data_IF_363745297832
#
_entry.id   IF_363745297832
#
_cell.length_a   1.000
_cell.length_b   1.000
_cell.length_c   1.000
_cell.angle_alpha   90.00
_cell.angle_beta   90.00
_cell.angle_gamma   90.00
#
_symmetry.space_group_name_H-M   'P 1'
#
loop_
_entity.id
_entity.type
_entity.pdbx_description
1 polymer ?
#
# COMPACT_ATOMS: atom_id res chain seq x y z
N UNK A 1 -12.40 13.87 -2.99
CA UNK A 1 -13.71 13.12 -2.49
C UNK A 1 -13.83 13.83 -0.94
N UNK A 2 -15.40 13.32 -0.97
CA UNK A 2 -15.64 13.33 0.59
C UNK A 2 -14.86 12.83 1.23
N UNK A 3 -14.95 13.48 3.20
CA UNK A 3 -14.43 11.95 3.74
C UNK A 3 -14.38 11.31 3.99
N UNK A 4 -14.39 10.12 3.06
CA UNK A 4 -14.80 8.85 2.91
C UNK A 4 -13.93 7.57 3.53
N UNK A 5 -12.68 8.05 3.23
CA UNK A 5 -11.17 7.77 3.93
C UNK A 5 -10.55 8.32 5.70
N UNK A 6 -11.70 8.90 6.10
CA UNK A 6 -11.50 8.93 7.65
C UNK A 6 -12.15 7.95 8.11
N UNK A 7 -11.51 7.86 9.63
CA UNK A 7 -12.33 6.82 10.33
C UNK A 7 -13.68 6.75 10.80
N UNK A 8 -14.13 8.10 10.73
CA UNK A 8 -15.40 8.96 11.86
C UNK A 8 -16.41 9.37 10.56
N UNK A 9 -16.17 9.11 9.77
CA UNK A 9 -17.53 9.77 8.60
C UNK A 9 -19.24 8.92 8.75
N UNK A 10 -20.10 9.75 8.99
CA UNK A 10 -20.87 8.98 9.12
C UNK A 10 -21.78 9.56 7.84
N UNK A 11 -22.94 7.98 7.02
CA UNK A 11 -23.27 7.45 5.99
C UNK A 11 -22.33 7.00 4.92
N UNK A 12 -21.51 6.72 5.50
CA UNK A 12 -20.35 6.07 4.15
C UNK A 12 -20.94 5.47 3.12
N UNK A 13 -21.71 4.54 3.30
CA UNK A 13 -22.15 3.71 1.88
C UNK A 13 -22.48 4.78 0.98
N UNK A 14 -23.10 5.89 1.06
CA UNK A 14 -23.98 6.46 0.11
C UNK A 14 -22.94 7.65 -0.79
N UNK A 15 -21.92 7.88 0.04
CA UNK A 15 -20.45 8.62 -0.51
C UNK A 15 -19.89 7.73 -1.38
N UNK A 16 -19.57 6.44 -0.88
CA UNK A 16 -18.86 5.72 -1.53
C UNK A 16 -19.58 4.85 -2.59
N UNK A 17 -20.69 5.11 -2.11
CA UNK A 17 -21.42 4.57 -3.38
C UNK A 17 -21.35 5.83 -4.61
N UNK A 18 -21.92 6.74 -4.43
CA UNK A 18 -21.40 7.95 -4.93
C UNK A 18 -20.32 8.25 -5.70
N UNK A 19 -19.59 7.41 -5.33
CA UNK A 19 -17.91 7.70 -5.41
C UNK A 19 -17.84 6.52 -7.15
N UNK A 20 -18.01 5.34 -6.52
CA UNK A 20 -18.52 4.12 -7.49
C UNK A 20 -18.85 4.73 -8.75
N UNK A 21 -20.67 5.36 -8.78
CA UNK A 21 -21.35 6.03 -9.66
C UNK A 21 -20.64 6.86 -10.27
N UNK A 22 -20.05 7.84 -10.08
CA UNK A 22 -19.11 8.89 -10.78
C UNK A 22 -17.45 8.35 -11.30
N UNK A 23 -17.30 7.39 -11.13
CA UNK A 23 -16.16 6.85 -12.05
C UNK A 23 -16.15 5.73 -12.65
N UNK A 24 -17.35 5.42 -12.76
CA UNK A 24 -18.13 3.91 -13.70
C UNK A 24 -17.15 4.22 -15.20
N UNK A 25 -16.77 3.13 -15.90
CA UNK A 25 -16.93 1.71 -15.05
C UNK A 25 -15.49 1.73 -14.17
N UNK A 26 -14.87 2.68 -14.01
CA UNK A 26 -13.78 2.31 -13.42
C UNK A 26 -13.02 3.65 -13.70
N UNK A 27 -11.87 3.71 -12.67
CA UNK A 27 -10.50 5.28 -12.68
C UNK A 27 -9.46 4.35 -13.58
N UNK A 28 -8.40 4.99 -14.50
CA UNK A 28 -7.48 4.65 -15.10
C UNK A 28 -6.01 4.80 -14.15
N UNK A 29 -6.54 6.27 -12.97
CA UNK A 29 -5.45 6.36 -11.84
C UNK A 29 -6.16 6.76 -10.84
N UNK A 30 -5.94 6.19 -9.45
CA UNK A 30 -5.73 6.94 -8.34
C UNK A 30 -4.70 7.41 -7.72
N UNK A 31 -4.67 8.55 -7.35
CA UNK A 31 -3.90 9.69 -7.11
C UNK A 31 -4.13 10.18 -5.36
N UNK A 32 -3.20 9.24 -4.42
CA UNK A 32 -2.56 9.56 -3.07
C UNK A 32 -2.23 10.34 -3.17
N UNK A 33 -2.74 11.67 -2.45
CA UNK A 33 -2.30 12.97 -1.67
C UNK A 33 -2.20 12.16 -0.51
N UNK A 34 -0.61 13.39 -0.23
CA UNK A 34 0.39 13.28 1.21
C UNK A 34 1.26 14.67 1.15
N UNK A 35 1.41 14.92 2.09
CA UNK A 35 2.36 16.10 2.86
C UNK A 35 3.61 15.62 2.56
N UNK A 36 4.65 16.02 1.55
CA UNK A 36 6.41 16.18 1.98
C UNK A 36 6.48 16.31 3.03
N UNK A 37 7.17 15.13 4.10
CA UNK A 37 7.86 15.10 5.36
C UNK A 37 6.80 15.00 6.36
N UNK A 38 5.10 14.46 5.91
CA UNK A 38 4.56 13.86 7.27
C UNK A 38 3.53 13.30 6.25
N UNK A 39 3.98 11.75 6.66
CA UNK A 39 3.08 10.63 6.47
C UNK A 39 2.92 10.20 8.04
N UNK A 40 1.41 10.09 8.52
CA UNK A 40 1.25 10.37 9.55
C UNK A 40 0.30 8.77 10.00
N UNK A 41 -0.12 8.52 10.60
CA UNK A 41 -1.39 7.84 11.32
C UNK A 41 -2.24 8.10 10.64
N UNK A 42 -2.98 9.28 9.89
CA UNK A 42 -4.11 9.29 9.38
C UNK A 42 -3.62 9.11 8.16
N UNK A 43 -2.52 9.36 7.48
CA UNK A 43 -2.51 8.83 5.70
C UNK A 43 -2.49 6.86 6.15
N UNK A 44 -2.03 6.28 7.06
CA UNK A 44 -1.87 5.42 6.79
C UNK A 44 -2.92 4.56 7.17
N UNK A 45 -4.34 5.23 7.93
CA UNK A 45 -5.29 4.94 7.99
C UNK A 45 -6.15 5.11 7.07
N UNK A 46 -6.07 6.50 5.83
CA UNK A 46 -6.98 6.56 4.35
C UNK A 46 -5.88 5.19 3.37
N UNK A 47 -4.58 5.17 3.44
CA UNK A 47 -4.15 4.34 2.58
C UNK A 47 -5.50 2.44 2.79
N UNK A 48 -5.52 2.63 4.17
CA UNK A 48 -6.21 1.11 4.55
C UNK A 48 -7.84 1.72 4.12
N UNK A 49 -8.18 2.76 4.79
CA UNK A 49 -9.37 2.67 3.72
C UNK A 49 -9.87 2.52 2.39
N UNK A 50 -8.86 3.30 1.65
CA UNK A 50 -9.01 3.32 0.23
C UNK A 50 -8.82 1.26 -0.12
N UNK A 51 -7.87 0.59 0.39
CA UNK A 51 -8.32 -0.82 0.52
C UNK A 51 -9.26 -1.60 0.58
N UNK A 52 -10.24 -0.62 1.61
CA UNK A 52 -11.37 -1.37 2.37
C UNK A 52 -12.65 -1.16 1.77
N UNK A 53 -12.32 0.06 0.47
CA UNK A 53 -13.27 0.03 -0.37
C UNK A 53 -13.13 -0.15 -1.59
N UNK A 54 -11.87 -0.03 -2.05
CA UNK A 54 -11.55 -0.82 -3.65
C UNK A 54 -11.08 -2.06 -3.54
N UNK A 55 -10.75 -2.16 -2.99
CA UNK A 55 -10.08 -3.72 -2.66
C UNK A 55 -8.19 -3.66 -2.64
N UNK A 56 -7.65 -4.61 -2.49
CA UNK A 56 -6.11 -4.53 -1.85
C UNK A 56 -5.69 -4.23 -3.46
N UNK A 57 -6.13 -4.73 -4.90
CA UNK A 57 -5.52 -4.60 -6.12
C UNK A 57 -5.73 -3.53 -6.71
N UNK A 58 -6.42 -2.05 -6.12
CA UNK A 58 -6.58 -1.02 -6.34
C UNK A 58 -5.00 0.14 -6.27
N UNK A 59 -4.54 -0.77 -5.37
CA UNK A 59 -2.85 -0.18 -5.31
C UNK A 59 -1.85 -0.30 -6.99
N UNK A 60 -2.62 -1.28 -7.54
CA UNK A 60 -1.86 -1.30 -9.03
C UNK A 60 -1.96 -0.36 -10.24
N UNK A 61 -2.99 0.47 -9.81
CA UNK A 61 -3.78 2.00 -10.04
C UNK A 61 -3.23 3.15 -9.57
N UNK A 62 -2.86 2.75 -9.00
CA UNK A 62 -2.12 4.35 -7.81
C UNK A 62 -1.09 4.75 -7.51
N UNK A 63 -0.79 5.97 -7.84
CA UNK A 63 -0.03 7.30 -7.73
C UNK A 63 0.21 7.67 -6.66
N UNK A 64 1.35 8.10 -5.91
CA UNK A 64 1.60 9.12 -5.04
C UNK A 64 2.10 10.49 -5.23
N UNK A 65 1.35 11.31 -4.75
CA UNK A 65 1.77 12.54 -4.82
C UNK A 65 1.99 13.28 -3.66
N UNK A 66 3.06 13.87 -3.39
CA UNK A 66 3.48 14.44 -2.59
C UNK A 66 3.37 16.01 -2.55
N UNK A 67 2.32 16.38 -2.09
CA UNK A 67 2.05 17.85 -2.04
C UNK A 67 3.20 18.84 -0.93
N UNK A 68 3.64 20.19 -1.27
CA UNK A 68 4.59 20.74 -0.74
C UNK A 68 6.13 20.98 -0.56
N UNK A 69 6.09 20.44 -2.63
CA UNK A 69 7.34 20.12 -3.09
C UNK A 69 8.25 20.74 -2.63
N UNK A 70 8.19 22.92 -2.65
CA UNK A 70 9.26 23.55 -1.98
C UNK A 70 9.88 23.07 -0.33
N UNK A 71 9.05 22.71 0.22
CA UNK A 71 10.27 21.70 1.44
C UNK A 71 11.16 20.70 1.22
N UNK A 72 11.43 19.87 0.30
CA UNK A 72 12.28 19.33 -0.44
C UNK A 72 13.92 20.04 -0.19
N UNK A 73 13.64 21.38 -0.27
CA UNK A 73 15.21 22.21 -0.66
C UNK A 73 16.13 21.52 -2.04
N UNK A 74 17.25 20.77 -1.49
CA UNK A 74 17.86 20.60 -2.33
C UNK A 74 17.70 19.38 -2.50
N UNK A 75 16.92 18.58 -1.48
CA UNK A 75 17.00 17.18 -1.39
C UNK A 75 15.92 16.48 -2.69
N UNK A 76 16.13 15.80 -3.63
CA UNK A 76 15.23 14.89 -4.67
C UNK A 76 14.31 14.21 -3.59
N UNK A 77 13.29 14.27 -4.69
CA UNK A 77 12.25 13.38 -3.87
C UNK A 77 12.29 12.16 -4.36
N UNK A 78 13.42 11.66 -5.06
CA UNK A 78 13.68 10.32 -5.10
C UNK A 78 15.02 9.85 -3.82
N UNK A 79 15.76 10.74 -3.56
CA UNK A 79 16.47 10.82 -2.20
C UNK A 79 15.32 10.99 -0.87
N UNK A 80 14.77 11.40 -0.67
CA UNK A 80 13.66 11.22 0.05
C UNK A 80 12.91 10.49 0.35
N UNK A 81 12.11 10.01 -0.38
CA UNK A 81 11.85 8.22 -0.69
C UNK A 81 12.56 7.27 -0.23
N UNK A 82 14.04 6.77 -0.52
CA UNK A 82 14.59 6.29 -0.62
C UNK A 82 15.24 6.20 1.06
N UNK A 83 15.55 7.27 1.52
CA UNK A 83 16.43 7.44 2.68
C UNK A 83 15.10 7.67 4.11
N UNK A 84 14.01 7.62 3.89
CA UNK A 84 12.91 7.64 5.20
C UNK A 84 13.10 6.59 5.70
N UNK A 85 13.42 6.87 7.21
CA UNK A 85 12.90 5.66 8.14
C UNK A 85 11.18 5.77 8.50
N UNK A 86 10.23 6.28 8.11
CA UNK A 86 8.95 5.76 7.20
C UNK A 86 8.82 4.59 7.01
N UNK A 87 8.87 3.45 7.43
CA UNK A 87 8.50 2.16 6.93
C UNK A 87 7.08 2.14 6.16
N UNK A 88 5.87 2.99 6.96
CA UNK A 88 5.01 2.71 6.17
C UNK A 88 4.83 3.66 5.06
N UNK A 89 5.51 4.56 4.94
CA UNK A 89 5.70 5.31 3.59
C UNK A 89 6.18 4.70 2.29
N UNK A 90 7.44 3.90 2.87
CA UNK A 90 8.23 3.29 2.07
C UNK A 90 7.65 1.77 1.48
N UNK A 91 6.43 1.16 2.50
CA UNK A 91 5.84 -0.10 2.23
C UNK A 91 4.94 0.63 1.16
N UNK A 92 4.48 1.65 1.49
CA UNK A 92 3.41 2.19 0.32
C UNK A 92 4.04 2.56 -1.01
N UNK A 93 4.59 2.96 -1.20
CA UNK A 93 5.57 3.64 -2.10
C UNK A 93 6.04 1.74 -3.33
N UNK A 94 6.14 0.99 -2.34
CA UNK A 94 6.83 -0.34 -2.96
C UNK A 94 5.49 -0.29 -3.37
N UNK A 95 4.37 -0.87 -2.62
CA UNK A 95 2.93 -1.59 -3.24
C UNK A 95 2.56 -0.84 -4.73
N UNK A 96 2.81 0.63 -4.66
CA UNK A 96 2.40 1.63 -5.42
C UNK A 96 3.27 1.20 -7.00
N UNK A 97 4.35 0.28 -7.32
CA UNK A 97 4.95 0.32 -7.79
C UNK A 97 6.17 1.62 -8.68
N UNK A 98 6.57 1.82 -7.00
CA UNK A 98 7.10 3.33 -7.15
C UNK A 98 6.69 4.46 -8.15
N UNK A 99 5.99 4.50 -8.35
CA UNK A 99 5.04 5.27 -9.17
C UNK A 99 4.86 6.50 -7.48
N UNK A 100 5.38 7.72 -8.12
CA UNK A 100 5.45 8.93 -7.27
C UNK A 100 5.89 10.05 -7.84
N UNK A 101 5.46 11.48 -7.20
CA UNK A 101 5.74 12.60 -7.60
C UNK A 101 5.43 13.60 -6.85
N UNK A 102 6.08 15.03 -6.82
CA UNK A 102 5.79 15.92 -6.23
C UNK A 102 5.26 17.04 -6.94
N UNK A 103 4.03 17.75 -5.96
CA UNK A 103 3.66 18.99 -6.48
C UNK A 103 4.36 20.13 -5.66
N UNK A 104 4.63 21.42 -6.34
CA UNK A 104 4.55 22.82 -5.42
C UNK A 104 2.88 23.11 -6.01
N UNK A 105 1.98 22.99 -5.08
CA UNK A 105 0.79 23.95 -5.56
C UNK A 105 0.59 25.19 -5.74
N UNK A 106 1.53 26.19 -5.29
CA UNK A 106 2.24 27.43 -5.68
C UNK A 106 2.64 27.75 -6.96
N UNK A 107 3.29 26.92 -7.68
CA UNK A 107 3.79 26.97 -8.76
C UNK A 107 3.11 27.60 -9.94
N UNK A 108 3.79 28.37 -10.76
CA UNK A 108 3.01 29.26 -12.04
C UNK A 108 3.96 28.59 -13.20
N UNK A 109 4.01 28.85 -14.70
CA UNK A 109 4.34 28.77 -15.54
C UNK A 109 5.19 27.66 -15.75
N UNK A 110 6.18 27.75 -15.80
CA UNK A 110 7.39 26.44 -16.18
C UNK A 110 7.36 25.33 -15.46
N UNK A 111 7.19 25.86 -14.09
CA UNK A 111 7.48 25.15 -12.79
C UNK A 111 6.06 23.91 -12.78
N UNK A 112 4.58 24.39 -13.00
CA UNK A 112 3.30 24.16 -13.00
C UNK A 112 3.35 23.41 -14.64
N UNK A 113 4.02 23.43 -15.49
CA UNK A 113 4.20 22.52 -16.55
C UNK A 113 4.84 21.28 -16.41
N UNK A 114 6.29 21.71 -16.13
CA UNK A 114 7.14 20.65 -15.63
C UNK A 114 6.53 19.43 -14.56
N UNK A 115 5.63 19.61 -13.41
CA UNK A 115 5.27 19.18 -12.82
C UNK A 115 4.04 18.32 -12.82
N UNK A 116 3.08 18.77 -14.03
CA UNK A 116 1.86 18.39 -14.88
C UNK A 116 2.51 17.27 -15.99
N UNK A 117 3.69 17.66 -16.28
CA UNK A 117 4.37 16.81 -17.66
C UNK A 117 5.24 15.96 -16.68
N UNK A 118 5.51 15.50 -15.54
CA UNK A 118 6.13 14.47 -14.86
C UNK A 118 4.60 13.42 -14.41
N UNK A 119 4.02 14.28 -14.16
CA UNK A 119 2.72 13.59 -13.55
C UNK A 119 1.89 12.97 -14.84
N UNK A 120 2.45 13.40 -15.97
CA UNK A 120 1.35 12.98 -17.17
C UNK A 120 2.03 11.62 -17.83
N UNK A 121 3.65 11.47 -17.66
CA UNK A 121 5.01 10.11 -17.82
C UNK A 121 4.80 9.21 -17.02
N UNK A 122 4.01 9.45 -15.44
CA UNK A 122 3.71 8.25 -15.09
C UNK A 122 2.56 7.77 -15.09
N UNK A 123 1.47 8.59 -15.79
CA UNK A 123 0.57 7.87 -15.66
C UNK A 123 0.21 7.34 -17.28
N UNK A 124 0.89 7.46 -18.28
CA UNK A 124 1.34 6.97 -19.50
C UNK A 124 2.22 5.81 -19.10
N UNK A 125 2.81 5.77 -18.28
CA UNK A 125 3.86 4.81 -18.44
C UNK A 125 2.64 3.75 -17.01
N UNK A 126 1.94 4.07 -16.06
CA UNK A 126 0.89 3.15 -15.73
C UNK A 126 -0.30 2.71 -16.82
N UNK A 127 -0.81 3.25 -17.58
CA UNK A 127 -1.55 2.91 -18.81
C UNK A 127 -0.27 1.70 -19.81
N UNK A 128 0.50 1.59 -20.20
CA UNK A 128 1.54 0.82 -20.63
C UNK A 128 1.34 -0.41 -19.25
N UNK A 129 1.72 -0.17 -18.66
CA UNK A 129 1.52 -1.37 -17.23
C UNK A 129 0.49 -2.09 -17.18
N UNK A 130 -0.98 -1.46 -17.24
CA UNK A 130 -1.68 -1.55 -17.50
C UNK A 130 -2.52 -2.13 -18.36
N UNK A 131 -1.99 -2.46 -19.79
CA UNK A 131 -2.48 -2.79 -21.15
C UNK A 131 -3.70 -1.88 -21.83
N UNK A 132 -4.07 -0.33 -21.26
CA UNK A 132 -4.84 0.98 -21.06
C UNK A 132 -6.08 0.46 -20.70
N UNK A 133 -6.04 -0.44 -19.77
CA UNK A 133 -7.08 -0.57 -18.44
C UNK A 133 -7.30 -0.08 -17.34
N UNK A 134 -8.78 0.33 -16.99
CA UNK A 134 -8.78 0.80 -16.08
C UNK A 134 -8.90 -0.07 -14.55
N UNK A 135 -9.17 0.58 -13.75
CA UNK A 135 -9.34 -0.59 -12.51
C UNK A 135 -10.87 -0.84 -12.32
N UNK A 136 -10.67 -2.08 -12.27
CA UNK A 136 -12.98 -2.49 -12.14
C UNK A 136 -12.65 -3.62 -10.59
N UNK A 137 -13.94 -3.63 -10.07
CA UNK A 137 -14.49 -4.51 -9.47
C UNK A 137 -15.85 -5.32 -9.01
N UNK A 138 -16.20 -5.64 -8.67
CA UNK A 138 -17.34 -6.12 -8.81
C UNK A 138 -18.65 -4.95 -8.61
N UNK A 139 -18.33 -4.02 -7.57
CA UNK A 139 -19.15 -2.78 -7.16
C UNK A 139 -19.25 -1.96 -8.14
N UNK A 140 -17.92 -1.92 -9.37
CA UNK A 140 -18.35 -0.83 -10.62
C UNK A 140 -19.00 -1.71 -11.71
N UNK A 141 -19.36 -2.83 -11.70
CA UNK A 141 -20.40 -3.61 -12.08
C UNK A 141 -21.57 -3.02 -11.82
N UNK A 142 -21.66 -3.37 -10.46
CA UNK A 142 -23.13 -2.74 -9.69
C UNK A 142 -23.76 -1.54 -9.99
N UNK A 143 -22.47 -0.57 -10.07
CA UNK A 143 -22.49 0.74 -9.89
C UNK A 143 -23.29 0.74 -11.40
N UNK A 144 -22.73 0.18 -12.78
CA UNK A 144 -22.86 0.30 -14.01
C UNK A 144 -24.30 -0.35 -14.20
N UNK A 145 -24.65 -1.32 -13.90
CA UNK A 145 -26.22 -1.78 -13.86
C UNK A 145 -26.79 -1.00 -13.08
N UNK A 146 -26.85 -0.36 -11.86
CA UNK A 146 -27.98 0.38 -10.98
C UNK A 146 -27.85 2.39 -12.19
N UNK A 147 -27.03 2.06 -13.13
CA UNK A 147 -27.04 3.44 -13.64
C UNK A 147 -28.11 3.30 -15.28
N UNK A 148 -27.95 1.89 -15.76
CA UNK A 148 -28.94 1.17 -16.48
C UNK A 148 -29.86 1.33 -16.07
N UNK A 149 -30.78 0.93 -15.06
CA UNK A 149 -32.01 0.62 -14.53
C UNK A 149 -32.97 2.02 -15.00
N UNK A 150 -34.31 1.16 -15.40
CA UNK A 150 -35.27 2.05 -15.87
C UNK A 150 -36.04 2.90 -14.44
N UNK A 151 -36.30 4.35 -14.89
CA UNK A 151 -36.75 5.26 -13.66
C UNK A 151 -37.59 4.85 -12.77
N UNK A 152 -38.75 3.68 -12.72
CA UNK A 152 -40.24 3.56 -12.40
C UNK A 152 -39.51 2.90 -11.23
N UNK A 153 -38.56 2.42 -10.39
CA UNK A 153 -37.98 1.70 -9.45
C UNK A 153 -37.05 2.27 -9.17
N UNK A 154 -36.27 3.25 -9.29
CA UNK A 154 -34.99 3.82 -9.18
C UNK A 154 -34.41 3.98 -7.59
N UNK A 155 -36.36 4.13 -6.28
CA UNK A 155 -35.67 4.81 -5.21
C UNK A 155 -35.01 2.70 -4.43
N UNK A 156 -35.85 2.02 -4.88
CA UNK A 156 -35.37 0.36 -4.38
C UNK A 156 -34.08 0.18 -4.83
N UNK A 157 -34.02 0.13 -6.32
CA UNK A 157 -32.99 -0.20 -7.01
C UNK A 157 -31.47 0.32 -6.05
N UNK A 158 -31.45 1.84 -6.32
CA UNK A 158 -31.00 2.48 -5.19
C UNK A 158 -30.07 2.08 -3.63
N UNK A 159 -31.72 1.30 -3.24
CA UNK A 159 -31.44 0.86 -1.73
C UNK A 159 -30.64 -0.23 -1.40
N UNK A 160 -31.05 -1.24 -2.84
CA UNK A 160 -30.47 -2.64 -2.99
C UNK A 160 -28.38 -2.37 -3.52
N UNK A 161 -28.93 -0.94 -4.42
CA UNK A 161 -27.28 -0.82 -4.85
C UNK A 161 -26.19 -0.21 -3.05
N UNK A 162 -27.13 0.24 -2.52
CA UNK A 162 -26.31 0.75 -1.43
C UNK A 162 -26.01 -0.51 -0.06
N UNK A 163 -26.85 -1.15 -0.38
CA UNK A 163 -26.58 -2.59 0.47
C UNK A 163 -25.37 -3.82 0.05
N UNK A 164 -25.61 -3.31 -1.76
CA UNK A 164 -24.30 -4.16 -2.29
C UNK A 164 -23.02 -3.35 -1.87
N UNK A 165 -23.17 -1.63 -1.96
CA UNK A 165 -21.72 -0.84 -1.17
C UNK A 165 -21.64 -1.65 0.12
N UNK A 166 -22.20 -1.63 0.81
CA UNK A 166 -22.14 -1.65 2.37
C UNK A 166 -20.97 -3.12 2.49
N UNK A 167 -22.15 -4.42 1.71
CA UNK A 167 -21.41 -5.60 1.47
C UNK A 167 -19.99 -5.88 1.28
N UNK A 168 -19.67 -5.47 0.11
CA UNK A 168 -17.91 -5.54 -0.91
C UNK A 168 -17.66 -4.86 0.24
N UNK A 169 -17.37 -3.51 0.49
CA UNK A 169 -17.01 -2.98 1.60
C UNK A 169 -16.40 -3.96 2.94
N UNK A 170 -17.19 -4.21 3.85
CA UNK A 170 -17.33 -5.23 4.25
C UNK A 170 -16.41 -6.68 3.95
N UNK A 171 -16.57 -7.34 3.00
CA UNK A 171 -15.85 -7.96 2.04
C UNK A 171 -14.22 -7.92 2.26
N UNK A 172 -14.23 -6.59 1.49
CA UNK A 172 -12.40 -5.92 1.03
C UNK A 172 -12.12 -5.90 2.34
N UNK A 173 -12.78 -5.51 3.45
CA UNK A 173 -12.16 -5.97 4.95
C UNK A 173 -11.28 -6.60 5.79
N UNK A 174 -12.54 -7.54 5.89
CA UNK A 174 -12.19 -9.25 5.79
C UNK A 174 -11.31 -9.55 5.24
N UNK A 175 -11.13 -9.68 3.73
CA UNK A 175 -9.68 -10.11 3.14
C UNK A 175 -8.53 -9.34 3.51
N UNK A 176 -8.80 -8.64 3.54
CA UNK A 176 -7.52 -7.30 4.03
C UNK A 176 -7.42 -7.58 5.62
N UNK A 177 -7.82 -7.96 6.34
CA UNK A 177 -7.51 -8.64 7.81
C UNK A 177 -7.03 -9.82 7.29
N UNK A 178 -7.73 -10.76 6.76
CA UNK A 178 -7.01 -12.49 6.83
C UNK A 178 -5.63 -12.06 5.83
N UNK A 179 -5.29 -11.07 5.17
CA UNK A 179 -4.07 -10.80 4.27
C UNK A 179 -2.96 -10.67 5.49
N UNK A 180 -3.12 -9.54 6.23
CA UNK A 180 -2.50 -8.99 7.43
C UNK A 180 -1.97 -10.05 8.29
N UNK A 181 -3.09 -10.99 8.85
CA UNK A 181 -3.08 -12.24 9.58
C UNK A 181 -1.98 -13.17 9.15
N UNK A 182 -2.40 -13.48 7.44
CA UNK A 182 -1.03 -14.51 7.12
C UNK A 182 0.46 -13.48 6.96
N UNK A 183 0.24 -12.46 6.68
CA UNK A 183 1.68 -12.03 6.50
C UNK A 183 2.15 -11.90 7.49
N UNK A 184 1.82 -11.71 8.76
CA UNK A 184 2.06 -12.10 10.36
C UNK A 184 2.75 -13.43 10.73
N UNK A 185 1.98 -13.95 10.01
CA UNK A 185 2.34 -15.70 10.99
C UNK A 185 3.56 -16.06 9.82
N UNK A 186 3.23 -15.50 8.20
CA UNK A 186 4.45 -16.13 7.46
C UNK A 186 6.00 -15.43 8.19
N UNK A 187 5.94 -13.74 8.15
CA UNK A 187 6.89 -13.34 8.71
C UNK A 187 7.46 -14.19 10.17
N UNK A 188 6.65 -14.42 10.98
CA UNK A 188 6.92 -15.14 12.26
C UNK A 188 7.53 -16.18 12.13
N UNK A 189 7.24 -17.27 11.12
CA UNK A 189 7.91 -18.84 10.46
C UNK A 189 9.43 -18.18 10.25
N UNK A 190 9.65 -16.77 9.77
CA UNK A 190 10.67 -16.92 8.77
C UNK A 190 11.83 -16.32 10.04
N UNK A 191 11.26 -15.63 10.83
CA UNK A 191 12.17 -15.13 11.82
C UNK A 191 12.62 -16.38 13.29
N UNK A 192 11.63 -17.41 13.26
CA UNK A 192 12.12 -18.32 13.93
C UNK A 192 12.62 -19.62 12.74
N UNK A 193 12.64 -19.32 12.02
CA UNK A 193 13.57 -20.10 11.17
C UNK A 193 15.15 -19.73 11.07
N UNK A 194 15.10 -17.90 10.93
CA UNK A 194 16.71 -17.94 11.62
C UNK A 194 17.37 -17.81 12.75
N UNK A 195 16.33 -17.62 13.37
CA UNK A 195 17.06 -18.13 15.02
C UNK A 195 17.51 -19.32 15.26
N UNK A 196 16.54 -20.41 14.94
CA UNK A 196 17.06 -21.95 15.01
C UNK A 196 18.44 -22.06 14.35
N UNK A 197 18.65 -21.26 13.11
CA UNK A 197 19.81 -21.58 12.30
C UNK A 197 20.99 -20.91 13.34
N UNK A 198 20.71 -19.72 13.59
CA UNK A 198 21.99 -19.20 14.93
C UNK A 198 22.25 -19.85 16.04
N UNK A 199 20.70 -20.55 16.00
CA UNK A 199 21.03 -21.33 17.60
C UNK A 199 21.55 -22.76 17.41
N UNK A 200 21.91 -23.41 16.44
CA UNK A 200 22.68 -24.80 16.11
C UNK A 200 24.28 -24.11 15.83
N UNK A 201 24.29 -23.17 14.88
CA UNK A 201 25.77 -22.53 14.67
C UNK A 201 26.41 -22.53 15.49
N UNK A 202 25.62 -21.46 16.73
CA UNK A 202 26.46 -21.31 18.28
C UNK A 202 26.87 -22.61 18.70
N UNK A 203 25.46 -23.64 18.98
CA UNK A 203 26.08 -25.21 19.98
C UNK A 203 27.17 -25.32 18.76
N UNK A 204 27.44 -26.29 17.77
CA UNK A 204 28.17 -26.66 16.89
C UNK A 204 29.41 -25.91 17.32
N UNK A 205 29.46 -24.52 17.43
CA UNK A 205 31.10 -23.64 17.44
C UNK A 205 31.80 -24.71 18.98
N UNK A 206 30.21 -24.24 20.09
CA UNK A 206 31.00 -24.29 21.60
C UNK A 206 31.17 -26.14 21.34
N UNK A 207 30.53 -26.95 20.94
CA UNK A 207 31.08 -28.36 21.01
C UNK A 207 32.69 -28.17 20.37
N UNK A 208 32.86 -28.09 19.18
CA UNK A 208 34.02 -28.12 18.43
C UNK A 208 34.91 -27.89 19.71
N UNK A 209 34.66 -26.22 20.12
CA UNK A 209 35.73 -25.85 21.14
C UNK A 209 36.07 -26.64 22.15
N UNK A 210 34.91 -27.12 22.94
CA UNK A 210 35.99 -28.14 23.85
C UNK A 210 36.35 -29.57 23.27
N UNK A 211 35.90 -30.12 22.17
CA UNK A 211 36.78 -31.08 21.54
C UNK A 211 37.85 -30.53 21.36
N UNK A 212 38.45 -29.50 20.86
CA UNK A 212 39.79 -28.89 20.62
C UNK A 212 40.46 -28.81 21.86
N UNK A 213 40.15 -28.58 22.57
CA UNK A 213 40.35 -28.42 24.12
C UNK A 213 40.82 -29.50 24.86
N UNK A 214 39.77 -30.59 25.09
CA UNK A 214 40.36 -32.12 25.07
C UNK A 214 41.35 -32.63 24.60
N UNK A 215 41.27 -32.32 23.44
CA UNK A 215 42.66 -33.12 22.05
C UNK A 215 43.81 -32.05 22.76
N UNK A 216 43.88 -30.74 22.87
CA UNK A 216 45.00 -30.09 23.20
C UNK A 216 45.74 -30.96 25.04
N UNK A 217 44.70 -30.75 26.04
CA UNK A 217 44.83 -31.56 27.23
C UNK A 217 45.48 -32.65 26.66
N UNK A 218 45.31 -33.88 26.10
CA UNK A 218 45.72 -35.06 25.93
C UNK A 218 46.57 -35.18 24.91
N UNK A 219 47.30 -34.12 24.36
CA UNK A 219 48.41 -34.28 23.36
C UNK A 219 49.76 -33.26 24.42
N UNK A 220 49.28 -32.55 25.42
CA UNK A 220 50.06 -31.99 26.45
C UNK A 220 50.51 -32.81 27.50
N UNK A 221 49.88 -34.22 27.70
CA UNK A 221 49.51 -35.25 28.79
C UNK A 221 50.70 -36.31 28.30
N UNK A 222 50.32 -36.70 26.49
CA UNK A 222 51.12 -37.72 26.46
C UNK A 222 52.39 -37.37 25.77
N UNK A 223 53.04 -35.71 25.80
CA UNK A 223 54.52 -35.44 25.74
C UNK A 223 55.39 -35.40 26.90
N UNK A 224 54.47 -35.48 28.06
CA UNK A 224 54.92 -35.75 29.55
C UNK A 224 55.98 -36.77 30.03
N UNK A 225 55.83 -37.96 29.03
CA UNK A 225 55.91 -39.37 29.49
C UNK A 225 56.99 -39.94 28.92
#
# INVERSE_FOLDING_TARGET
TPPIFESKAQNQEKDIGACYLLCVPGPHVLLLVTQQGRFTAQDTTAVRRVKEIFGAGVMRHMIVLFTHKEDLGNETLHEFVTQTDNHSLRSLVQKCGRRYCAFNNRASGEEQQGQLAELMALVSRLEQECNGSFYSNDLFLHASVFLSSDSSERQEAYRCYLAQVRQEVERQKQELKEQEGSWVAKMLCRVNMCMGSHITAATLIIVCGLIFIVILINLCIGQGH
#
